data_IF_941694984097
#
_entry.id   IF_941694984097
#
_cell.length_a   1.000
_cell.length_b   1.000
_cell.length_c   1.000
_cell.angle_alpha   90.00
_cell.angle_beta   90.00
_cell.angle_gamma   90.00
#
_symmetry.space_group_name_H-M   'P 1'
#
loop_
_entity.id
_entity.type
_entity.pdbx_description
1 polymer ?
#
# COMPACT_ATOMS: atom_id res chain seq x y z
N UNK A 1 16.53 -7.87 -21.31
CA UNK A 1 15.01 -8.21 -21.85
C UNK A 1 14.54 -6.45 -22.13
N UNK A 2 14.34 -6.05 -23.64
CA UNK A 2 13.84 -4.95 -23.73
C UNK A 2 12.12 -4.69 -23.35
N UNK A 3 12.17 -3.48 -22.49
CA UNK A 3 11.09 -3.03 -22.16
C UNK A 3 10.14 -2.59 -23.54
N UNK A 4 9.18 -3.25 -23.61
CA UNK A 4 8.16 -2.85 -24.77
C UNK A 4 7.50 -1.67 -24.51
N UNK A 5 6.89 -0.38 -24.86
CA UNK A 5 6.59 0.26 -24.75
C UNK A 5 5.09 -0.31 -25.02
N UNK A 6 4.59 -0.38 -23.81
CA UNK A 6 2.93 -0.29 -24.36
C UNK A 6 1.92 0.82 -24.57
N UNK A 7 1.03 0.49 -24.59
CA UNK A 7 0.00 1.96 -25.40
C UNK A 7 -0.57 2.49 -23.99
N UNK A 8 -0.49 3.58 -23.76
CA UNK A 8 -0.76 4.51 -22.43
C UNK A 8 -2.39 4.06 -22.41
N UNK A 9 -3.42 3.35 -23.51
CA UNK A 9 -4.50 3.26 -23.25
C UNK A 9 -4.40 1.11 -22.26
N UNK A 10 -3.27 0.37 -22.79
CA UNK A 10 -3.20 -0.77 -22.05
C UNK A 10 -2.77 -0.68 -20.53
N UNK A 11 -1.90 0.41 -20.94
CA UNK A 11 -1.56 0.81 -19.30
C UNK A 11 -1.97 1.34 -18.48
N UNK A 12 -3.30 2.23 -18.95
CA UNK A 12 -4.77 2.05 -17.63
C UNK A 12 -5.49 1.36 -18.16
N UNK A 13 -5.56 0.53 -18.94
CA UNK A 13 -6.64 -0.60 -18.73
C UNK A 13 -6.38 -1.58 -18.01
N UNK A 14 -4.52 -2.29 -17.71
CA UNK A 14 -4.10 -2.79 -16.90
C UNK A 14 -4.06 -2.63 -15.65
N UNK A 15 -3.78 -0.98 -14.97
CA UNK A 15 -3.79 -0.25 -14.13
C UNK A 15 -5.44 -0.69 -13.39
N UNK A 16 -6.56 -0.25 -14.06
CA UNK A 16 -8.02 -0.03 -13.45
C UNK A 16 -8.63 -1.70 -13.45
N UNK A 17 -8.38 -2.61 -14.08
CA UNK A 17 -8.57 -3.73 -14.09
C UNK A 17 -7.79 -4.21 -12.46
N UNK A 18 -7.25 -3.90 -12.32
CA UNK A 18 -6.37 -4.51 -10.89
C UNK A 18 -6.94 -3.58 -9.97
N UNK A 19 -7.07 -2.47 -9.81
CA UNK A 19 -8.06 -2.03 -9.08
C UNK A 19 -9.92 -2.06 -8.96
N UNK A 20 -10.04 -2.49 -10.02
CA UNK A 20 -11.26 -3.15 -10.35
C UNK A 20 -11.52 -4.43 -9.31
N UNK A 21 -10.48 -5.50 -9.70
CA UNK A 21 -10.54 -6.37 -9.00
C UNK A 21 -10.50 -6.31 -7.87
N UNK A 22 -9.70 -5.25 -7.07
CA UNK A 22 -9.70 -5.04 -5.56
C UNK A 22 -10.90 -4.63 -4.66
N UNK A 23 -11.78 -3.35 -6.13
CA UNK A 23 -12.82 -3.00 -5.26
C UNK A 23 -14.18 -4.13 -5.70
N UNK A 24 -13.94 -5.07 -6.56
CA UNK A 24 -14.59 -5.94 -6.46
C UNK A 24 -14.92 -7.07 -4.95
N UNK A 25 -13.23 -7.25 -4.64
CA UNK A 25 -13.27 -8.21 -2.92
C UNK A 25 -13.32 -7.05 -1.90
N UNK A 26 -12.87 -6.11 -1.69
CA UNK A 26 -13.17 -5.45 -0.74
C UNK A 26 -14.05 -3.75 -1.18
N UNK A 27 -15.13 -3.31 -0.16
CA UNK A 27 -15.26 -2.06 -0.71
C UNK A 27 -16.60 -1.52 0.91
N UNK A 28 -16.21 -0.41 1.34
CA UNK A 28 -17.18 0.24 2.33
C UNK A 28 -18.09 0.92 1.57
N UNK A 29 -19.34 0.19 1.51
CA UNK A 29 -20.31 1.09 1.10
C UNK A 29 -21.27 2.39 2.30
N UNK A 30 -21.69 3.07 2.54
CA UNK A 30 -22.38 4.29 3.11
C UNK A 30 -23.48 4.40 2.66
N UNK A 31 -24.63 4.47 3.36
CA UNK A 31 -26.29 5.04 3.24
C UNK A 31 -26.48 6.41 3.60
N UNK A 32 -26.81 7.06 2.87
CA UNK A 32 -27.34 8.31 2.90
C UNK A 32 -26.39 9.64 2.91
N UNK A 33 -24.91 9.12 2.83
CA UNK A 33 -23.55 10.26 2.91
C UNK A 33 -22.35 10.17 2.08
N UNK A 34 -22.86 10.69 0.49
CA UNK A 34 -21.87 10.16 -0.45
C UNK A 34 -20.88 11.06 -0.25
N UNK A 35 -20.81 11.88 0.35
CA UNK A 35 -18.96 12.80 0.79
C UNK A 35 -18.74 12.16 1.90
N UNK A 36 -19.03 11.01 2.61
CA UNK A 36 -18.60 10.56 3.67
C UNK A 36 -18.07 8.83 2.66
N UNK A 37 -19.01 8.45 2.13
CA UNK A 37 -18.38 7.22 1.60
C UNK A 37 -17.45 7.64 0.51
N UNK A 38 -17.13 8.90 -0.34
CA UNK A 38 -15.92 9.00 -0.94
C UNK A 38 -14.38 9.54 0.34
N UNK A 39 -14.93 9.87 1.28
CA UNK A 39 -13.53 10.42 1.94
C UNK A 39 -12.89 8.60 2.58
N UNK A 40 -14.27 7.86 2.84
CA UNK A 40 -13.95 6.47 3.41
C UNK A 40 -13.06 5.58 2.30
N UNK A 41 -13.65 5.56 1.06
CA UNK A 41 -13.07 5.11 -0.37
C UNK A 41 -11.53 5.72 -0.70
N UNK A 42 -11.53 7.29 -0.32
CA UNK A 42 -10.18 7.74 -0.72
C UNK A 42 -9.36 7.33 0.52
N UNK A 43 -9.48 7.11 1.67
CA UNK A 43 -8.82 6.95 2.90
C UNK A 43 -8.24 5.07 2.31
N UNK A 44 -8.93 4.56 2.12
CA UNK A 44 -8.92 3.21 1.76
C UNK A 44 -7.69 3.10 0.41
N UNK A 45 -8.08 3.80 -0.42
CA UNK A 45 -7.05 4.21 -1.84
C UNK A 45 -5.95 4.43 -1.23
N UNK A 46 -5.52 5.13 -0.26
CA UNK A 46 -4.56 5.86 -0.19
C UNK A 46 -3.86 5.26 0.39
N UNK A 47 -4.23 3.97 1.37
CA UNK A 47 -3.81 3.21 2.13
C UNK A 47 -3.02 2.06 1.46
N UNK A 48 -3.93 1.69 0.51
CA UNK A 48 -3.90 0.46 -0.08
C UNK A 48 -3.00 0.62 -1.18
N UNK A 49 -2.75 1.78 -1.78
CA UNK A 49 -1.75 2.49 -2.75
C UNK A 49 -0.32 2.11 -2.00
N UNK A 50 0.45 1.94 -1.39
CA UNK A 50 1.23 2.01 -0.53
C UNK A 50 1.53 0.39 -0.77
N UNK A 51 0.38 -0.95 -0.68
CA UNK A 51 1.28 -1.64 -1.52
C UNK A 51 1.22 -2.24 -2.69
N UNK A 52 2.24 -3.42 -3.24
CA UNK A 52 1.79 -3.83 -4.66
C UNK A 52 0.86 -4.72 -5.02
N UNK A 53 -0.09 -4.38 -5.49
CA UNK A 53 -1.53 -4.50 -6.58
C UNK A 53 -1.19 -5.88 -7.75
N UNK A 54 -2.08 -6.80 -7.50
CA UNK A 54 -1.44 -7.58 -8.67
C UNK A 54 -0.58 -8.66 -9.04
N UNK A 55 0.85 -8.25 -7.99
CA UNK A 55 1.74 -8.65 -8.79
C UNK A 55 1.86 -10.10 -7.36
N UNK A 56 1.95 -11.26 -8.03
CA UNK A 56 2.37 -11.83 -6.71
C UNK A 56 4.15 -11.65 -6.58
N UNK A 57 4.01 -11.45 -5.84
CA UNK A 57 5.45 -11.07 -5.32
C UNK A 57 5.95 -12.10 -5.69
N UNK A 58 7.03 -11.97 -6.52
CA UNK A 58 8.04 -13.36 -7.12
C UNK A 58 8.60 -13.32 -5.64
N UNK A 59 8.68 -14.86 -5.49
CA UNK A 59 9.48 -15.39 -3.86
C UNK A 59 10.52 -14.95 -3.89
N UNK A 60 10.89 -14.54 -5.12
CA UNK A 60 12.59 -14.70 -5.07
C UNK A 60 13.32 -13.23 -5.01
N UNK A 61 11.90 -12.28 -4.31
CA UNK A 61 13.23 -10.37 -4.12
C UNK A 61 12.42 -10.43 -2.74
N UNK A 62 12.62 -10.09 -1.64
CA UNK A 62 12.68 -9.63 -0.77
C UNK A 62 11.82 -8.14 -0.99
N UNK A 63 10.72 -7.99 -0.69
CA UNK A 63 9.92 -6.65 -0.97
C UNK A 63 11.13 -5.45 -0.35
N UNK A 64 12.23 -4.83 -0.65
CA UNK A 64 12.90 -4.07 -0.20
C UNK A 64 12.49 -2.52 0.99
N UNK A 65 11.35 -2.69 0.42
CA UNK A 65 10.18 -1.11 0.84
C UNK A 65 9.37 -2.07 1.45
N UNK A 66 9.33 -2.53 2.60
CA UNK A 66 7.82 -3.15 3.14
C UNK A 66 7.28 -2.18 4.10
N UNK A 67 7.56 -1.41 4.33
CA UNK A 67 6.83 -0.35 5.82
C UNK A 67 6.04 0.56 5.40
N UNK A 68 5.15 1.03 5.87
CA UNK A 68 4.00 1.95 5.81
C UNK A 68 4.56 3.22 6.63
N UNK A 69 4.80 4.11 5.70
CA UNK A 69 4.72 6.02 6.17
C UNK A 69 3.16 6.45 6.45
N UNK A 70 3.44 7.50 7.33
CA UNK A 70 1.94 7.89 7.21
C UNK A 70 1.71 8.82 6.53
N UNK A 71 2.30 9.68 5.87
CA UNK A 71 2.46 10.25 4.48
C UNK A 71 3.34 9.27 3.46
N UNK A 72 2.22 8.44 2.95
CA UNK A 72 2.66 7.24 2.10
C UNK A 72 2.82 8.16 0.15
N UNK A 73 3.10 7.11 -0.63
CA UNK A 73 3.22 7.51 -1.76
C UNK A 73 2.19 7.80 -2.53
N UNK A 74 0.82 7.45 -1.92
CA UNK A 74 -0.45 7.68 -2.78
C UNK A 74 -0.74 9.23 -2.77
N UNK A 75 0.41 10.73 -1.56
CA UNK A 75 0.30 11.79 -2.26
C UNK A 75 1.17 12.26 -3.35
N UNK A 76 1.78 11.60 -3.27
CA UNK A 76 2.62 12.46 -4.99
C UNK A 76 3.06 13.42 -4.95
N UNK A 77 4.10 13.28 -3.85
CA UNK A 77 5.11 14.58 -3.38
C UNK A 77 6.21 14.97 -4.31
N UNK A 78 6.54 15.93 -5.12
CA UNK A 78 7.43 17.32 -5.43
C UNK A 78 8.32 17.52 -4.44
N UNK A 79 7.73 17.70 -3.16
CA UNK A 79 8.06 18.18 -1.54
C UNK A 79 8.24 16.56 -1.07
N UNK A 80 9.67 16.24 -0.40
CA UNK A 80 9.70 14.92 0.24
C UNK A 80 9.63 15.30 1.86
N UNK A 81 9.24 16.74 2.52
CA UNK A 81 9.72 16.36 3.65
C UNK A 81 8.72 16.64 4.94
N UNK A 82 7.40 15.64 4.23
CA UNK A 82 6.44 15.15 5.26
C UNK A 82 7.55 13.66 5.63
N UNK A 83 7.97 13.78 6.89
CA UNK A 83 8.55 12.09 7.09
C UNK A 83 9.19 11.24 6.40
N UNK A 84 9.61 11.73 5.31
CA UNK A 84 10.51 11.09 4.51
C UNK A 84 10.19 9.58 3.99
N UNK A 85 9.06 9.41 4.08
CA UNK A 85 8.68 8.09 3.68
C UNK A 85 9.18 6.95 4.60
N UNK A 86 9.93 7.61 5.54
CA UNK A 86 10.03 6.40 6.65
C UNK A 86 8.90 5.94 7.75
N UNK A 87 9.21 4.64 8.12
CA UNK A 87 8.11 3.78 8.83
C UNK A 87 7.73 4.25 10.17
N UNK A 88 6.82 4.58 11.25
CA UNK A 88 6.68 4.91 12.20
C UNK A 88 6.08 3.87 12.99
N UNK A 89 6.41 3.81 13.93
CA UNK A 89 4.84 3.24 15.33
C UNK A 89 3.74 3.02 14.53
N UNK A 90 3.01 4.42 14.00
CA UNK A 90 1.64 4.35 13.25
C UNK A 90 1.73 3.47 12.55
N UNK A 91 2.43 2.90 11.52
CA UNK A 91 2.08 1.45 10.98
C UNK A 91 1.38 0.59 11.54
N UNK A 92 1.86 -0.31 13.06
CA UNK A 92 1.25 -1.41 13.70
C UNK A 92 0.19 -0.45 14.46
N UNK A 93 0.11 0.47 14.94
CA UNK A 93 -0.91 0.93 16.01
C UNK A 93 -2.34 1.29 15.29
N UNK A 94 -1.94 2.24 13.89
CA UNK A 94 -3.20 2.84 13.56
C UNK A 94 -3.61 1.90 11.88
N UNK A 95 -2.17 2.19 11.37
CA UNK A 95 -2.88 1.38 9.83
C UNK A 95 -2.84 -0.03 9.80
N UNK A 96 -2.19 -0.68 10.66
CA UNK A 96 -1.87 -2.14 10.27
C UNK A 96 -3.57 -2.67 10.42
N UNK A 97 -4.68 -2.43 11.56
CA UNK A 97 -5.91 -3.29 12.08
C UNK A 97 -7.01 -3.29 10.80
N UNK A 98 -6.55 -2.51 9.74
CA UNK A 98 -7.39 -2.07 8.80
C UNK A 98 -6.88 -2.65 7.52
N UNK A 99 -5.21 -2.33 7.45
CA UNK A 99 -4.76 -3.22 6.30
C UNK A 99 -4.88 -4.63 6.41
N UNK A 100 -5.18 -5.88 7.67
CA UNK A 100 -5.68 -6.96 8.14
C UNK A 100 -6.82 -7.21 7.40
N UNK A 101 -8.00 -6.33 7.89
CA UNK A 101 -9.36 -6.51 7.26
C UNK A 101 -9.02 -6.59 6.19
N UNK A 102 -8.19 -6.11 5.28
CA UNK A 102 -8.59 -6.01 3.98
C UNK A 102 -8.19 -7.07 3.59
N UNK A 103 -6.33 -7.50 3.63
CA UNK A 103 -6.18 -8.37 2.64
C UNK A 103 -4.88 -8.89 3.84
N UNK A 104 -4.90 -9.96 3.99
CA UNK A 104 -4.06 -10.80 5.16
C UNK A 104 -2.22 -10.55 4.58
N UNK A 105 -2.24 -10.40 3.43
CA UNK A 105 -0.97 -10.84 2.43
C UNK A 105 -0.22 -9.19 2.88
N UNK A 106 -1.12 -7.94 3.29
CA UNK A 106 -0.68 -6.72 3.06
C UNK A 106 0.03 -6.71 4.48
N UNK A 107 -0.34 -7.81 5.33
CA UNK A 107 -0.41 -7.52 6.95
C UNK A 107 1.02 -8.42 7.16
N UNK A 108 1.10 -9.39 6.44
CA UNK A 108 2.36 -10.03 6.56
C UNK A 108 3.69 -8.96 5.74
N UNK A 109 3.24 -9.02 4.61
CA UNK A 109 4.23 -7.88 4.29
C UNK A 109 4.60 -6.79 5.23
N UNK A 110 3.76 -5.87 5.85
CA UNK A 110 4.02 -4.64 6.96
C UNK A 110 4.87 -5.59 8.13
N UNK A 111 4.74 -7.10 8.68
CA UNK A 111 5.51 -7.81 10.15
C UNK A 111 6.51 -8.00 9.30
N UNK A 112 6.77 -8.60 8.44
CA UNK A 112 7.97 -9.20 7.32
C UNK A 112 9.23 -7.97 7.23
N UNK A 113 8.39 -6.95 7.02
CA UNK A 113 9.58 -5.44 7.16
C UNK A 113 10.36 -5.41 8.17
N UNK A 114 9.36 -5.65 9.52
CA UNK A 114 10.10 -5.44 11.34
C UNK A 114 10.86 -6.40 11.31
N UNK A 115 10.44 -7.76 10.87
CA UNK A 115 11.43 -9.04 11.15
C UNK A 115 12.72 -9.18 10.29
N UNK A 116 12.70 -8.35 8.67
CA UNK A 116 13.65 -8.28 8.11
C UNK A 116 15.37 -7.13 9.11
N UNK A 117 14.50 -6.10 9.92
CA UNK A 117 14.99 -5.20 10.35
C UNK A 117 15.28 -5.48 11.88
N UNK A 118 15.11 -6.29 12.04
CA UNK A 118 15.30 -7.01 13.50
C UNK A 118 16.77 -6.52 13.74
N UNK A 119 17.82 -7.20 13.04
CA UNK A 119 19.47 -7.23 13.46
C UNK A 119 19.78 -5.27 13.07
N UNK A 120 19.18 -4.54 12.54
CA UNK A 120 19.89 -3.07 12.56
C UNK A 120 18.89 -2.53 14.09
N UNK A 121 17.81 -3.48 14.20
CA UNK A 121 17.42 -2.58 15.40
C UNK A 121 18.18 -3.22 16.66
N UNK A 122 18.50 -3.76 16.36
CA UNK A 122 19.54 -4.76 17.97
C UNK A 122 21.03 -4.37 17.96
N UNK A 123 21.43 -3.80 17.13
CA UNK A 123 22.66 -2.95 16.85
C UNK A 123 22.20 -1.47 17.13
N UNK A 124 21.38 -0.86 16.94
CA UNK A 124 20.86 0.40 17.97
C UNK A 124 20.48 0.15 19.31
N UNK A 125 20.29 -1.22 19.88
CA UNK A 125 19.93 -1.47 21.55
C UNK A 125 21.03 -1.43 22.44
#
# INVERSE_FOLDING_TARGET
QALRITDDDELLRRHTDIWASFWNGFDIQLEGDPDLEQTVRASLFYLISNFPLGTNGTDDEPFQFGGLSPTGLGRGGSDLDDYEGHSFWDTEIWMFPVVNLVEARFAEMAIDYRFWRMDAAREYA
#
